data_IF_007948215886
#
_entry.id   IF_007948215886
#
_cell.length_a   1.000
_cell.length_b   1.000
_cell.length_c   1.000
_cell.angle_alpha   90.00
_cell.angle_beta   90.00
_cell.angle_gamma   90.00
#
_symmetry.space_group_name_H-M   'P 1'
#
loop_
_entity.id
_entity.type
_entity.pdbx_description
1 polymer ?
#
# COMPACT_ATOMS: atom_id res chain seq x y z
N UNK A 1 -3.19 16.94 -58.74
CA UNK A 1 -4.26 17.43 -58.10
C UNK A 1 -4.80 16.98 -56.51
N UNK A 2 -4.91 17.69 -55.26
CA UNK A 2 -4.96 16.78 -54.16
C UNK A 2 -7.26 16.98 -53.69
N UNK A 3 -7.26 15.81 -53.65
CA UNK A 3 -8.48 16.20 -53.26
C UNK A 3 -9.05 15.78 -52.01
N UNK A 4 -9.27 16.75 -51.34
CA UNK A 4 -9.25 16.71 -49.46
C UNK A 4 -11.00 16.29 -49.70
N UNK A 5 -11.76 15.13 -49.28
CA UNK A 5 -13.01 15.21 -48.78
C UNK A 5 -12.68 14.11 -47.31
N UNK A 6 -12.42 14.68 -46.40
CA UNK A 6 -12.57 14.43 -45.21
C UNK A 6 -13.61 15.19 -44.03
N UNK A 7 -14.84 14.58 -43.40
CA UNK A 7 -14.96 14.78 -42.00
C UNK A 7 -15.82 16.37 -41.46
N UNK A 8 -16.36 16.52 -41.79
CA UNK A 8 -17.93 17.33 -41.24
C UNK A 8 -18.44 16.16 -40.40
N UNK A 9 -18.73 14.88 -40.68
CA UNK A 9 -19.12 13.75 -39.17
C UNK A 9 -18.53 13.95 -37.75
N UNK A 10 -17.33 14.47 -37.61
CA UNK A 10 -16.68 13.88 -36.28
C UNK A 10 -16.60 14.95 -35.77
N UNK A 11 -16.81 16.64 -36.13
CA UNK A 11 -17.24 17.27 -34.97
C UNK A 11 -18.62 17.52 -34.47
N UNK A 12 -19.63 16.71 -35.61
CA UNK A 12 -21.06 17.12 -34.74
C UNK A 12 -21.08 15.88 -33.38
N UNK A 13 -20.61 15.33 -33.75
CA UNK A 13 -20.83 13.92 -32.14
C UNK A 13 -20.06 14.73 -31.00
N UNK A 14 -18.98 15.61 -30.98
CA UNK A 14 -17.96 16.24 -29.50
C UNK A 14 -18.99 17.41 -29.25
N UNK A 15 -20.02 17.96 -29.90
CA UNK A 15 -20.50 19.31 -29.79
C UNK A 15 -21.91 18.49 -28.65
N UNK A 16 -22.46 17.18 -28.96
CA UNK A 16 -23.55 16.74 -27.71
C UNK A 16 -23.29 16.45 -27.16
N UNK A 17 -21.57 15.92 -26.68
CA UNK A 17 -21.52 15.26 -25.30
C UNK A 17 -20.62 16.49 -24.67
N UNK A 18 -20.88 17.24 -25.07
CA UNK A 18 -20.22 18.76 -23.77
C UNK A 18 -22.01 19.73 -23.27
N UNK A 19 -23.15 19.12 -24.30
CA UNK A 19 -24.46 19.41 -23.34
C UNK A 19 -24.89 18.58 -22.11
N UNK A 20 -24.34 17.20 -22.20
CA UNK A 20 -25.10 16.81 -20.68
C UNK A 20 -24.23 16.63 -19.56
N UNK A 21 -23.54 17.54 -19.15
CA UNK A 21 -22.70 18.00 -18.25
C UNK A 21 -22.92 19.04 -17.09
N UNK A 22 -24.35 19.78 -17.67
CA UNK A 22 -24.24 20.86 -16.45
C UNK A 22 -26.13 20.60 -15.98
N UNK A 23 -26.86 19.46 -16.01
CA UNK A 23 -27.81 19.24 -14.85
C UNK A 23 -27.46 18.73 -13.96
N UNK A 24 -26.54 19.08 -13.03
CA UNK A 24 -26.77 18.30 -11.21
C UNK A 24 -26.09 19.34 -9.91
N UNK A 25 -26.92 20.13 -9.94
CA UNK A 25 -26.07 21.22 -8.92
C UNK A 25 -27.45 21.37 -8.08
N UNK A 26 -27.48 20.77 -7.00
CA UNK A 26 -28.68 21.18 -5.31
C UNK A 26 -30.03 20.62 -5.12
N UNK A 27 -30.30 20.12 -4.68
CA UNK A 27 -31.18 20.16 -3.38
C UNK A 27 -30.87 19.70 -1.99
N UNK A 28 -30.20 20.40 -0.94
CA UNK A 28 -30.38 20.45 0.38
C UNK A 28 -31.69 20.51 1.05
N UNK A 29 -32.45 19.48 1.42
CA UNK A 29 -33.76 19.39 1.82
C UNK A 29 -33.55 19.53 3.53
N UNK A 30 -33.26 20.33 4.30
CA UNK A 30 -33.21 19.86 6.08
C UNK A 30 -34.41 19.47 6.32
N UNK A 31 -35.23 18.05 6.84
CA UNK A 31 -36.40 17.72 7.60
C UNK A 31 -35.91 16.84 8.76
N UNK A 32 -36.00 17.77 9.63
CA UNK A 32 -36.38 16.72 10.65
C UNK A 32 -36.16 16.15 11.87
N UNK A 33 -35.40 16.20 13.01
CA UNK A 33 -35.63 15.23 14.26
C UNK A 33 -36.85 14.19 13.98
N UNK A 34 -36.85 13.49 14.07
CA UNK A 34 -37.90 12.68 14.96
C UNK A 34 -37.04 11.27 15.74
N UNK A 35 -36.41 11.25 16.64
CA UNK A 35 -36.18 10.35 17.65
C UNK A 35 -37.96 9.76 18.13
N UNK A 36 -37.83 8.25 17.70
CA UNK A 36 -38.58 7.97 18.42
C UNK A 36 -38.16 6.12 19.05
N UNK A 37 -37.67 6.16 20.24
CA UNK A 37 -36.91 5.30 20.90
C UNK A 37 -37.81 3.88 21.00
N UNK A 38 -37.19 2.66 20.54
CA UNK A 38 -37.32 1.35 21.39
C UNK A 38 -36.02 0.85 21.02
N UNK A 39 -35.74 0.67 22.60
CA UNK A 39 -34.13 -0.33 22.73
C UNK A 39 -34.56 -1.69 22.36
N UNK A 40 -34.84 -1.97 20.84
CA UNK A 40 -34.52 -3.52 20.85
C UNK A 40 -32.92 -3.81 20.38
N UNK A 41 -32.90 -4.48 21.80
CA UNK A 41 -31.27 -5.00 21.98
C UNK A 41 -31.08 -6.46 21.36
N UNK A 42 -30.79 -6.39 19.83
CA UNK A 42 -30.90 -6.95 19.10
C UNK A 42 -29.28 -6.70 18.55
N UNK A 43 -28.08 -7.56 19.27
CA UNK A 43 -26.89 -7.74 18.66
C UNK A 43 -26.70 -7.54 16.75
N UNK A 44 -26.94 -6.67 16.42
CA UNK A 44 -26.75 -6.52 14.65
C UNK A 44 -25.22 -7.11 14.92
N UNK A 45 -25.12 -8.09 15.06
CA UNK A 45 -24.20 -9.23 14.37
C UNK A 45 -23.87 -8.67 13.16
N UNK A 46 -22.97 -7.23 12.87
CA UNK A 46 -23.04 -6.63 11.54
C UNK A 46 -21.87 -7.74 11.06
N UNK A 47 -22.00 -8.52 10.38
CA UNK A 47 -21.25 -9.11 9.51
C UNK A 47 -19.86 -8.77 8.32
N UNK A 48 -19.11 -8.34 9.13
CA UNK A 48 -17.96 -7.66 8.30
C UNK A 48 -17.55 -8.09 7.07
N UNK A 49 -18.13 -9.73 7.07
CA UNK A 49 -18.24 -10.32 5.09
C UNK A 49 -18.57 -9.75 4.30
N UNK A 50 -19.85 -9.08 4.74
CA UNK A 50 -20.93 -8.27 3.62
C UNK A 50 -20.48 -6.85 3.17
N UNK A 51 -19.49 -6.18 4.25
CA UNK A 51 -19.04 -5.22 4.11
C UNK A 51 -17.45 -5.13 2.96
N UNK A 52 -16.88 -6.15 3.69
CA UNK A 52 -15.75 -6.87 2.48
C UNK A 52 -16.00 -7.13 0.93
N UNK A 53 -17.06 -7.95 0.96
CA UNK A 53 -17.84 -8.04 -0.17
C UNK A 53 -17.89 -7.42 -0.93
N UNK A 54 -19.32 -5.84 -0.25
CA UNK A 54 -19.56 -4.94 -1.04
C UNK A 54 -18.20 -3.57 -1.59
N UNK A 55 -17.39 -3.78 -0.58
CA UNK A 55 -16.05 -3.36 -0.87
C UNK A 55 -15.31 -3.62 -1.98
N UNK A 56 -15.01 -5.00 -2.02
CA UNK A 56 -14.82 -6.11 -3.30
C UNK A 56 -15.26 -5.41 -4.58
N UNK A 57 -16.51 -5.61 -4.62
CA UNK A 57 -17.49 -5.37 -5.56
C UNK A 57 -17.62 -3.64 -6.21
N UNK A 58 -16.89 -2.74 -5.30
CA UNK A 58 -16.65 -1.40 -6.11
C UNK A 58 -15.40 -1.31 -6.32
N UNK A 59 -14.36 -2.24 -5.91
CA UNK A 59 -12.89 -2.54 -5.82
C UNK A 59 -12.95 -3.32 -8.03
N UNK A 60 -14.14 -3.59 -7.99
CA UNK A 60 -13.85 -4.21 -9.62
C UNK A 60 -13.82 -3.11 -10.86
N UNK A 61 -14.46 -1.85 -10.28
CA UNK A 61 -14.38 -0.73 -11.15
C UNK A 61 -13.02 0.26 -11.30
N UNK A 62 -12.35 -0.35 -10.36
CA UNK A 62 -10.96 0.52 -10.23
C UNK A 62 -10.18 -0.50 -11.02
N UNK A 63 -9.17 0.59 -11.40
CA UNK A 63 -7.89 -0.27 -12.19
C UNK A 63 -6.92 -0.91 -11.72
N UNK A 64 -6.93 -1.84 -11.97
CA UNK A 64 -5.53 -2.75 -11.09
C UNK A 64 -4.64 -2.28 -10.50
N UNK A 65 -3.67 -1.59 -11.63
CA UNK A 65 -2.38 -0.40 -10.81
C UNK A 65 -2.51 0.37 -9.88
N UNK A 66 -3.94 1.11 -10.07
CA UNK A 66 -4.98 2.25 -8.77
C UNK A 66 -4.76 1.02 -8.06
N UNK A 67 -5.63 0.05 -7.85
CA UNK A 67 -5.81 -0.36 -6.89
C UNK A 67 -4.88 -1.27 -6.09
N UNK A 68 -3.66 -1.83 -7.03
CA UNK A 68 -2.56 -2.07 -5.88
C UNK A 68 -1.80 -1.17 -5.31
N UNK A 69 -1.56 0.12 -5.95
CA UNK A 69 -0.82 1.17 -5.50
C UNK A 69 -1.89 1.44 -3.54
N UNK A 70 -3.19 1.90 -4.39
CA UNK A 70 -3.70 1.90 -3.16
C UNK A 70 -3.73 1.07 -1.61
N UNK A 71 -3.82 -0.34 -2.07
CA UNK A 71 -3.63 -0.97 -0.83
C UNK A 71 -1.84 -0.88 -0.53
N UNK A 72 -0.77 -0.95 -1.77
CA UNK A 72 0.53 -0.31 -0.67
C UNK A 72 0.74 0.50 -0.02
N UNK A 73 0.17 1.62 -0.35
CA UNK A 73 -0.18 3.02 0.44
C UNK A 73 -1.05 2.90 2.41
N UNK A 74 -1.93 1.99 1.95
CA UNK A 74 -2.59 1.72 3.26
C UNK A 74 -1.85 1.01 4.05
N UNK A 75 -0.99 -0.10 3.26
CA UNK A 75 0.28 -1.26 4.38
C UNK A 75 0.83 -0.01 4.75
N UNK A 76 1.70 0.95 4.26
CA UNK A 76 2.76 1.88 4.45
C UNK A 76 2.24 2.56 6.04
N UNK A 77 0.72 3.26 5.21
CA UNK A 77 0.28 4.39 6.58
C UNK A 77 0.26 3.29 7.50
N UNK A 78 -0.29 1.84 7.72
CA UNK A 78 -0.66 1.21 9.22
C UNK A 78 0.24 0.76 9.90
N UNK A 79 1.50 1.25 9.04
CA UNK A 79 3.14 0.84 9.55
C UNK A 79 3.16 1.68 10.59
N UNK A 80 2.41 2.98 10.03
CA UNK A 80 3.30 4.54 10.22
C UNK A 80 1.88 5.35 11.39
N UNK A 81 0.74 4.99 11.24
CA UNK A 81 -0.06 5.13 11.77
C UNK A 81 -0.01 5.46 13.37
N UNK A 82 0.86 4.51 14.34
CA UNK A 82 0.52 4.89 15.56
C UNK A 82 1.82 5.66 16.03
N UNK A 83 2.20 6.19 16.36
CA UNK A 83 3.62 7.54 17.10
C UNK A 83 4.43 6.76 18.21
N UNK A 84 3.85 5.60 18.43
CA UNK A 84 4.52 4.58 19.66
C UNK A 84 5.44 3.67 19.23
N UNK A 85 5.61 3.11 18.07
CA UNK A 85 6.97 2.68 17.36
C UNK A 85 8.05 3.16 17.21
N UNK A 86 9.54 2.84 17.35
CA UNK A 86 10.30 3.17 17.10
C UNK A 86 10.42 3.29 15.61
N UNK A 87 10.75 4.47 14.81
CA UNK A 87 11.28 4.48 13.06
C UNK A 87 11.78 3.57 12.62
N UNK A 88 13.12 2.44 13.27
CA UNK A 88 13.92 1.33 12.67
C UNK A 88 12.98 -0.01 12.70
N UNK A 89 11.97 0.03 14.02
CA UNK A 89 10.97 -1.17 13.90
C UNK A 89 9.98 -1.13 12.87
N UNK A 90 9.46 0.42 12.44
CA UNK A 90 8.21 0.51 10.86
C UNK A 90 9.44 0.18 9.86
N UNK A 91 10.69 0.74 9.75
CA UNK A 91 11.63 0.31 8.69
C UNK A 91 12.12 -1.18 8.32
N UNK A 92 12.56 -1.92 9.50
CA UNK A 92 12.48 -3.53 9.77
C UNK A 92 11.11 -4.24 9.34
N UNK A 93 10.14 -4.05 9.41
CA UNK A 93 8.70 -4.65 8.85
C UNK A 93 8.53 -4.45 7.73
N UNK A 94 8.69 -2.78 7.45
CA UNK A 94 8.77 -2.94 5.64
C UNK A 94 9.37 -3.60 4.95
N UNK A 95 10.91 -3.53 5.39
CA UNK A 95 11.87 -4.58 4.85
C UNK A 95 11.50 -6.11 4.91
N UNK A 96 11.34 -7.07 5.90
CA UNK A 96 10.61 -8.05 6.07
C UNK A 96 9.75 -8.16 4.81
N UNK A 97 8.46 -7.59 4.52
CA UNK A 97 7.12 -7.76 3.89
C UNK A 97 7.33 -7.92 2.38
N UNK A 98 9.22 -6.57 2.29
CA UNK A 98 9.05 -6.73 1.03
C UNK A 98 10.44 -8.31 0.37
N UNK A 99 10.64 -8.39 1.14
CA UNK A 99 11.48 -9.56 0.91
C UNK A 99 10.51 -10.66 0.89
N UNK A 100 9.48 -10.71 1.77
CA UNK A 100 8.68 -12.30 1.55
C UNK A 100 7.60 -11.86 0.52
N UNK A 101 7.31 -10.64 -0.32
CA UNK A 101 6.77 -10.46 -1.41
C UNK A 101 8.09 -10.73 -2.89
N UNK A 102 9.51 -10.81 -2.38
CA UNK A 102 10.20 -11.11 -3.69
C UNK A 102 10.45 -12.40 -3.47
N UNK A 103 10.10 -13.09 -2.40
CA UNK A 103 10.48 -14.67 -2.15
C UNK A 103 9.13 -15.55 -2.48
N UNK A 104 7.96 -14.74 -2.30
CA UNK A 104 6.70 -16.12 -3.06
C UNK A 104 6.52 -15.45 -4.74
N UNK A 105 7.15 -14.25 -4.94
CA UNK A 105 7.44 -13.62 -6.85
C UNK A 105 8.04 -14.61 -7.43
N UNK A 106 9.25 -15.09 -6.81
CA UNK A 106 10.34 -16.08 -7.27
C UNK A 106 9.89 -17.18 -7.25
N UNK A 107 9.19 -17.66 -5.97
CA UNK A 107 8.68 -19.16 -6.14
C UNK A 107 7.70 -19.09 -6.87
N UNK A 108 6.49 -18.29 -7.42
CA UNK A 108 5.70 -18.55 -8.25
C UNK A 108 6.11 -18.15 -9.64
N UNK A 109 7.00 -18.03 -9.98
CA UNK A 109 7.94 -17.63 -11.39
C UNK A 109 8.54 -18.90 -11.62
N UNK A 110 9.62 -19.55 -10.66
CA UNK A 110 9.89 -20.52 -10.85
C UNK A 110 8.84 -22.24 -11.03
N UNK A 111 7.78 -22.03 -10.25
CA UNK A 111 6.82 -23.16 -10.82
C UNK A 111 6.31 -22.68 -12.20
N UNK A 112 6.01 -21.33 -12.50
CA UNK A 112 5.90 -21.30 -13.62
C UNK A 112 6.47 -21.23 -15.10
N UNK A 113 7.69 -21.47 -14.57
CA UNK A 113 8.51 -21.89 -15.53
C UNK A 113 9.16 -23.23 -15.94
N UNK A 114 8.68 -24.40 -14.44
CA UNK A 114 9.15 -25.36 -14.09
C UNK A 114 7.58 -26.44 -14.94
N UNK A 115 6.08 -25.74 -14.76
CA UNK A 115 5.07 -26.16 -15.87
C UNK A 115 5.18 -26.06 -16.68
N UNK A 116 5.47 -25.05 -17.52
CA UNK A 116 6.05 -24.25 -18.81
C UNK A 116 6.72 -25.72 -19.20
N UNK A 117 8.15 -26.10 -18.99
CA UNK A 117 8.74 -26.71 -19.48
C UNK A 117 8.52 -28.29 -19.22
N UNK A 118 7.69 -29.00 -18.08
CA UNK A 118 6.77 -30.03 -18.01
C UNK A 118 5.71 -30.24 -19.23
N UNK A 119 5.05 -29.15 -19.64
CA UNK A 119 4.12 -28.84 -20.62
C UNK A 119 4.90 -28.98 -22.34
N UNK A 120 5.85 -28.11 -22.59
CA UNK A 120 6.93 -28.57 -23.47
C UNK A 120 7.66 -29.65 -23.58
N UNK A 121 8.14 -30.09 -22.90
CA UNK A 121 8.53 -31.58 -22.82
C UNK A 121 7.16 -32.64 -23.11
N UNK A 122 6.16 -32.41 -22.90
CA UNK A 122 4.87 -33.90 -23.37
C UNK A 122 4.63 -33.46 -24.42
N UNK A 123 3.88 -32.03 -24.95
CA UNK A 123 3.54 -31.63 -26.80
C UNK A 123 5.07 -32.62 -27.39
N UNK A 124 6.54 -32.43 -26.99
CA UNK A 124 7.16 -32.96 -27.99
C UNK A 124 7.19 -34.59 -28.00
N UNK A 125 6.55 -35.05 -26.86
CA UNK A 125 6.70 -36.50 -26.82
C UNK A 125 5.70 -36.95 -27.47
N UNK A 126 4.91 -36.46 -27.38
CA UNK A 126 3.25 -36.61 -28.41
C UNK A 126 3.37 -36.49 -29.58
N UNK A 127 4.15 -35.19 -30.16
CA UNK A 127 4.39 -35.38 -31.36
C UNK A 127 4.80 -36.59 -31.85
N UNK A 128 5.88 -36.82 -30.96
CA UNK A 128 6.81 -37.78 -31.81
C UNK A 128 6.87 -39.32 -31.77
N UNK A 129 5.71 -39.27 -30.47
CA UNK A 129 4.43 -40.81 -30.98
C UNK A 129 3.52 -40.79 -32.54
N UNK A 130 2.94 -39.67 -32.54
CA UNK A 130 2.32 -39.36 -33.53
C UNK A 130 2.72 -39.06 -33.98
N UNK A 131 4.38 -38.78 -34.84
CA UNK A 131 4.95 -39.36 -36.17
C UNK A 131 5.20 -40.48 -36.17
N UNK A 132 5.78 -40.93 -35.17
CA UNK A 132 6.00 -42.46 -35.62
C UNK A 132 4.81 -43.31 -35.93
N UNK A 133 3.46 -43.31 -35.34
CA UNK A 133 2.56 -43.93 -35.60
C UNK A 133 1.88 -43.84 -37.04
N UNK A 134 1.99 -42.38 -37.40
CA UNK A 134 2.00 -42.05 -39.66
C UNK A 134 3.28 -42.92 -39.82
N UNK A 135 4.29 -42.96 -39.51
CA UNK A 135 5.28 -43.97 -40.40
C UNK A 135 4.47 -45.29 -40.29
N UNK A 136 4.72 -45.65 -39.14
CA UNK A 136 4.53 -47.32 -38.72
C UNK A 136 3.15 -47.60 -39.93
N UNK A 137 2.27 -47.26 -39.83
CA UNK A 137 0.45 -47.12 -39.96
C UNK A 137 0.64 -46.95 -41.77
N UNK A 138 1.85 -46.58 -42.33
CA UNK A 138 1.59 -46.88 -43.68
C UNK A 138 2.27 -47.53 -44.48
N UNK A 139 1.82 -48.59 -45.51
CA UNK A 139 2.53 -49.70 -45.81
C UNK A 139 3.23 -48.72 -47.22
N UNK A 140 4.75 -48.21 -47.18
CA UNK A 140 5.67 -47.61 -47.73
C UNK A 140 5.68 -48.79 -48.35
N UNK A 141 6.10 -49.80 -48.29
CA UNK A 141 6.45 -50.80 -49.18
C UNK A 141 5.54 -50.78 -50.62
N UNK A 142 3.88 -50.79 -50.47
CA UNK A 142 3.28 -50.65 -51.30
C UNK A 142 3.10 -49.66 -52.53
N UNK A 143 3.44 -48.52 -51.42
CA UNK A 143 3.59 -46.66 -52.45
C UNK A 143 4.32 -46.82 -53.34
N UNK A 144 3.92 -46.26 -54.45
CA UNK A 144 4.49 -45.40 -56.14
C UNK A 144 5.96 -44.71 -55.08
N UNK A 145 6.53 -44.78 -56.18
CA UNK A 145 7.48 -43.44 -55.30
C UNK A 145 7.30 -42.91 -55.55
N UNK A 146 7.14 -41.82 -56.32
CA UNK A 146 6.30 -40.10 -56.18
C UNK A 146 5.49 -40.13 -54.57
N UNK A 147 4.62 -40.77 -54.36
CA UNK A 147 3.71 -40.43 -53.30
C UNK A 147 4.58 -40.71 -51.91
N UNK A 148 5.32 -42.03 -52.17
CA UNK A 148 6.53 -42.16 -50.87
C UNK A 148 7.37 -41.16 -51.07
N UNK A 149 7.72 -40.49 -51.62
CA UNK A 149 9.11 -39.37 -51.21
C UNK A 149 7.62 -37.73 -51.31
N UNK A 150 6.90 -37.85 -51.30
CA UNK A 150 5.55 -37.03 -50.91
C UNK A 150 5.20 -36.84 -49.46
N UNK A 151 5.63 -38.09 -49.23
CA UNK A 151 4.87 -38.58 -47.70
C UNK A 151 6.19 -38.14 -46.87
N UNK A 152 7.40 -38.39 -46.97
CA UNK A 152 8.49 -38.34 -46.49
C UNK A 152 9.00 -36.17 -46.38
N UNK A 153 8.51 -36.08 -47.40
CA UNK A 153 8.97 -34.22 -47.02
C UNK A 153 7.24 -33.70 -46.34
N UNK A 154 6.24 -34.25 -46.31
CA UNK A 154 4.54 -33.74 -45.58
C UNK A 154 5.45 -34.15 -43.80
N UNK A 155 5.64 -35.30 -43.61
CA UNK A 155 6.56 -35.88 -42.50
C UNK A 155 8.06 -34.60 -41.78
N UNK A 156 8.43 -34.15 -42.41
CA UNK A 156 9.84 -33.44 -42.29
C UNK A 156 8.79 -32.10 -42.07
N UNK A 157 8.42 -31.54 -43.07
CA UNK A 157 7.75 -30.14 -42.97
C UNK A 157 7.05 -29.98 -41.68
N UNK A 158 6.01 -30.92 -41.24
CA UNK A 158 5.67 -31.19 -40.33
C UNK A 158 6.55 -30.65 -38.78
N UNK A 159 7.67 -31.75 -39.31
CA UNK A 159 8.64 -31.80 -38.11
C UNK A 159 9.85 -30.50 -38.02
N UNK A 160 10.01 -29.91 -39.07
CA UNK A 160 10.15 -27.93 -39.22
C UNK A 160 9.00 -27.34 -38.50
N UNK A 161 8.09 -27.10 -38.77
CA UNK A 161 6.82 -26.02 -38.51
C UNK A 161 6.24 -26.70 -37.07
N UNK A 162 6.52 -27.94 -36.24
CA UNK A 162 6.32 -28.32 -35.03
C UNK A 162 7.20 -27.71 -34.11
N UNK A 163 8.73 -27.60 -34.65
CA UNK A 163 9.57 -27.22 -33.53
C UNK A 163 10.18 -25.52 -33.76
N UNK A 164 9.61 -25.17 -34.92
CA UNK A 164 9.60 -23.52 -35.26
C UNK A 164 8.95 -23.19 -33.92
N UNK A 165 7.74 -23.51 -34.11
CA UNK A 165 6.43 -23.27 -33.35
C UNK A 165 6.48 -23.33 -32.05
N UNK A 166 7.47 -24.30 -31.82
CA UNK A 166 7.80 -24.77 -30.41
C UNK A 166 8.93 -23.75 -29.85
N UNK A 167 9.65 -23.32 -30.71
CA UNK A 167 10.27 -21.81 -30.24
C UNK A 167 10.27 -20.62 -30.24
N UNK A 168 9.28 -20.52 -31.14
CA UNK A 168 8.39 -19.17 -30.48
C UNK A 168 7.44 -18.67 -29.58
N UNK A 169 7.04 -19.95 -29.16
CA UNK A 169 5.90 -20.33 -28.36
C UNK A 169 6.88 -20.16 -27.16
N UNK A 170 8.62 -20.31 -26.40
CA UNK A 170 9.51 -20.38 -25.64
C UNK A 170 9.80 -18.96 -25.79
N UNK A 171 9.96 -18.51 -26.66
CA UNK A 171 10.50 -17.14 -26.69
C UNK A 171 9.37 -16.37 -26.26
N UNK A 172 8.28 -15.98 -26.30
CA UNK A 172 7.25 -15.71 -26.54
C UNK A 172 6.55 -15.65 -24.94
N UNK A 173 6.69 -17.35 -24.31
CA UNK A 173 6.82 -17.45 -23.24
C UNK A 173 7.89 -16.53 -22.15
N UNK A 174 8.77 -16.46 -22.16
CA UNK A 174 9.93 -16.29 -21.46
C UNK A 174 10.54 -14.43 -21.56
N UNK A 175 9.46 -13.88 -22.48
CA UNK A 175 9.07 -12.71 -23.09
C UNK A 175 8.45 -11.86 -21.90
N UNK A 176 7.02 -12.72 -21.79
CA UNK A 176 6.41 -12.46 -20.74
C UNK A 176 6.71 -12.64 -19.68
N UNK A 177 7.51 -13.41 -19.27
CA UNK A 177 7.99 -13.48 -17.60
C UNK A 177 9.55 -12.53 -17.49
N UNK A 178 9.63 -12.40 -18.61
CA UNK A 178 10.62 -10.62 -18.41
C UNK A 178 9.91 -9.36 -17.91
N UNK A 179 8.72 -9.34 -18.77
CA UNK A 179 7.97 -8.21 -18.79
C UNK A 179 7.84 -8.17 -17.22
N UNK A 180 6.69 -9.49 -17.21
CA UNK A 180 6.02 -9.44 -15.68
C UNK A 180 7.28 -8.94 -14.65
N UNK A 181 8.57 -9.89 -14.73
CA UNK A 181 9.28 -9.49 -13.53
C UNK A 181 9.96 -8.13 -13.58
N UNK A 182 9.65 -7.77 -14.80
CA UNK A 182 10.23 -5.96 -14.87
C UNK A 182 8.88 -4.94 -14.10
N UNK A 183 7.65 -5.37 -14.09
CA UNK A 183 6.96 -4.56 -13.85
C UNK A 183 6.65 -4.69 -12.19
N UNK A 184 6.89 -6.10 -11.96
CA UNK A 184 7.25 -6.41 -10.28
C UNK A 184 8.52 -5.73 -10.01
N UNK A 185 9.68 -5.78 -10.21
CA UNK A 185 10.76 -4.89 -9.63
C UNK A 185 10.76 -3.13 -9.64
N UNK A 186 9.59 -3.00 -11.02
CA UNK A 186 9.11 -1.35 -10.90
C UNK A 186 8.52 -0.94 -9.78
N UNK A 187 7.45 -1.90 -9.57
CA UNK A 187 6.57 -1.57 -8.29
C UNK A 187 7.42 -1.39 -6.77
N UNK A 188 8.27 -2.06 -6.61
CA UNK A 188 8.81 -2.60 -5.74
C UNK A 188 9.75 -1.51 -5.08
N UNK A 189 10.25 -0.86 -6.22
CA UNK A 189 10.98 0.62 -6.70
C UNK A 189 10.29 1.77 -5.92
N UNK A 190 9.03 2.10 -6.57
CA UNK A 190 8.01 2.54 -6.26
C UNK A 190 7.81 3.15 -5.00
N UNK A 191 6.73 1.99 -4.63
CA UNK A 191 6.82 1.60 -2.86
C UNK A 191 7.51 1.93 -1.87
N UNK A 192 9.16 1.25 -2.22
CA UNK A 192 10.01 2.01 -1.64
C UNK A 192 10.35 3.16 -1.71
N UNK A 193 10.54 4.16 -2.48
CA UNK A 193 10.36 6.07 -2.36
C UNK A 193 9.01 6.15 -2.09
N UNK A 194 8.34 5.79 -1.65
CA UNK A 194 7.01 6.00 -1.30
C UNK A 194 7.01 5.86 0.31
N UNK A 195 7.55 4.76 0.92
CA UNK A 195 8.04 4.51 2.25
C UNK A 195 9.10 5.21 2.86
N UNK A 196 10.36 5.61 1.98
CA UNK A 196 10.85 6.77 2.46
C UNK A 196 10.29 8.11 2.80
N UNK A 197 9.21 8.39 2.04
CA UNK A 197 8.77 9.85 2.01
C UNK A 197 8.22 9.66 3.34
N UNK A 198 7.17 9.12 3.19
CA UNK A 198 6.35 8.60 4.62
C UNK A 198 7.07 8.29 6.27
N UNK A 199 8.39 7.57 5.53
CA UNK A 199 9.30 7.10 6.89
C UNK A 199 9.87 8.82 6.93
N UNK A 200 10.40 9.65 6.66
CA UNK A 200 10.90 10.74 6.80
C UNK A 200 10.24 11.49 7.51
N UNK A 201 9.01 11.66 7.77
CA UNK A 201 7.76 12.56 7.78
C UNK A 201 7.32 11.50 9.04
N UNK A 202 7.39 10.80 9.12
CA UNK A 202 7.19 9.89 10.49
C UNK A 202 8.04 10.34 11.40
N UNK A 203 9.46 9.74 10.98
CA UNK A 203 10.69 9.95 12.00
C UNK A 203 10.73 11.33 12.68
N UNK A 204 10.33 12.44 11.55
CA UNK A 204 10.34 13.80 12.20
C UNK A 204 9.63 13.61 13.30
N UNK A 205 7.86 13.54 13.24
CA UNK A 205 6.81 13.29 14.11
C UNK A 205 6.65 12.34 15.15
N UNK A 206 8.00 11.66 15.61
CA UNK A 206 8.33 11.00 16.11
C UNK A 206 9.14 11.82 17.09
N UNK A 207 10.25 11.99 16.32
CA UNK A 207 11.45 12.86 17.20
C UNK A 207 10.84 14.04 17.85
N UNK A 208 10.15 14.80 17.75
CA UNK A 208 9.03 16.07 18.18
C UNK A 208 8.25 15.21 19.42
N UNK A 209 7.47 14.11 18.92
CA UNK A 209 6.68 13.70 19.97
C UNK A 209 7.67 13.14 21.19
N UNK A 210 9.02 12.09 21.09
CA UNK A 210 10.15 11.69 21.97
C UNK A 210 10.29 13.31 22.97
N UNK A 211 10.69 14.82 21.97
CA UNK A 211 10.89 15.57 22.53
C UNK A 211 9.86 16.38 23.43
N UNK A 212 8.54 16.30 23.38
CA UNK A 212 7.77 17.13 24.00
C UNK A 212 7.51 16.17 25.53
N UNK A 213 7.54 14.78 25.18
CA UNK A 213 7.21 13.99 25.89
C UNK A 213 8.67 13.95 27.54
N UNK A 214 9.97 14.44 26.81
CA UNK A 214 11.03 14.84 27.50
C UNK A 214 10.85 16.25 28.18
N UNK A 215 9.89 17.42 27.84
CA UNK A 215 9.81 18.23 28.08
C UNK A 215 8.89 18.74 29.57
N UNK A 216 7.77 18.10 29.00
CA UNK A 216 6.51 17.67 29.74
C UNK A 216 7.15 17.24 31.37
N UNK A 217 7.86 15.93 30.99
CA UNK A 217 8.44 15.01 32.18
C UNK A 217 9.56 16.33 32.73
N UNK A 218 10.76 17.19 32.30
CA UNK A 218 11.46 18.05 33.02
C UNK A 218 10.27 19.40 33.59
N UNK A 219 9.04 19.33 32.74
CA UNK A 219 8.23 20.29 33.34
C UNK A 219 7.52 19.78 34.70
N UNK A 220 7.11 18.78 35.10
CA UNK A 220 6.36 18.29 35.69
C UNK A 220 7.66 18.16 37.06
N UNK A 221 8.39 17.52 37.03
CA UNK A 221 9.88 17.27 37.90
C UNK A 221 10.01 18.92 38.24
N UNK A 222 10.02 20.07 37.53
CA UNK A 222 10.56 21.29 37.91
C UNK A 222 9.45 21.92 39.05
N UNK A 223 7.76 21.96 38.50
CA UNK A 223 6.70 22.09 39.04
C UNK A 223 6.81 21.37 40.54
N UNK A 224 6.48 20.06 40.45
CA UNK A 224 7.07 19.44 42.09
C UNK A 224 7.76 20.47 42.74
N UNK A 225 9.37 20.78 42.00
CA UNK A 225 10.35 21.36 42.98
C UNK A 225 10.29 22.55 43.00
N UNK A 226 9.35 23.34 42.74
CA UNK A 226 9.22 25.05 43.20
C UNK A 226 8.58 24.64 44.78
N UNK A 227 9.67 25.32 45.49
CA UNK A 227 9.30 25.82 47.49
C UNK A 227 7.96 26.30 47.03
N UNK A 228 6.64 25.62 47.80
CA UNK A 228 5.71 26.47 48.41
C UNK A 228 5.70 28.20 48.44
N UNK A 229 5.53 29.10 47.67
CA UNK A 229 5.73 30.18 47.78
C UNK A 229 4.67 31.06 49.40
N UNK A 230 4.43 30.43 50.49
CA UNK A 230 3.68 30.45 51.26
C UNK A 230 4.81 29.42 52.54
N UNK A 231 5.04 31.51 52.52
CA UNK A 231 6.63 32.05 54.00
C UNK A 231 7.26 33.36 53.63
N UNK A 232 6.19 33.71 53.19
CA UNK A 232 6.89 35.35 52.81
C UNK A 232 5.90 36.30 53.50
N UNK A 233 5.34 35.86 54.39
CA UNK A 233 4.79 36.58 55.33
C UNK A 233 4.49 36.51 56.82
N UNK A 234 6.26 36.62 57.20
CA UNK A 234 6.07 36.93 58.72
C UNK A 234 7.00 37.75 58.89
N UNK A 235 7.80 38.87 58.00
CA UNK A 235 9.22 39.43 57.99
C UNK A 235 8.83 40.98 58.92
N UNK A 236 8.01 40.95 58.46
CA UNK A 236 6.43 42.45 59.21
C UNK A 236 6.30 42.10 60.27
N UNK A 237 5.92 41.45 60.79
CA UNK A 237 5.62 40.81 62.19
C UNK A 237 6.46 40.64 63.17
N UNK A 238 7.67 40.05 63.04
CA UNK A 238 9.19 40.13 63.80
C UNK A 238 9.69 41.43 63.62
N UNK A 239 9.51 42.30 63.08
CA UNK A 239 10.31 43.94 63.28
C UNK A 239 9.21 44.37 64.46
N UNK A 240 8.24 44.72 64.47
CA UNK A 240 7.42 44.70 65.91
C UNK A 240 7.58 44.38 67.34
N UNK A 241 8.22 43.21 67.87
CA UNK A 241 8.43 42.74 68.68
C UNK A 241 10.11 43.33 69.39
N UNK A 242 10.97 43.83 68.58
CA UNK A 242 12.10 44.26 69.18
C UNK A 242 12.36 45.68 69.36
N UNK A 243 11.11 46.79 69.07
CA UNK A 243 10.66 47.77 69.27
C UNK A 243 10.54 48.29 70.80
N UNK A 244 9.91 46.82 71.66
CA UNK A 244 9.52 46.68 72.85
C UNK A 244 10.61 46.68 74.02
N UNK A 245 11.63 46.24 73.68
CA UNK A 245 13.04 46.33 74.11
C UNK A 245 13.89 47.56 74.87
N UNK A 246 13.43 48.63 74.05
CA UNK A 246 14.12 50.09 74.31
C UNK A 246 13.11 50.94 74.93
N UNK A 247 12.30 50.89 75.99
CA UNK A 247 12.15 51.47 76.56
C UNK A 247 12.66 52.08 77.77
N UNK A 248 13.30 53.63 77.56
CA UNK A 248 13.80 53.77 78.71
C UNK A 248 13.67 54.05 80.21
N UNK A 249 14.07 53.37 80.80
CA UNK A 249 13.99 53.52 82.40
C UNK A 249 14.07 54.85 82.79
N UNK A 250 12.89 55.24 83.18
CA UNK A 250 13.47 56.65 84.02
C UNK A 250 14.12 55.97 85.48
N UNK A 251 15.12 56.80 85.36
CA UNK A 251 15.82 57.23 86.68
C UNK A 251 15.61 58.20 87.20
N UNK A 252 14.79 57.41 88.63
CA UNK A 252 14.65 58.83 89.47
C UNK A 252 15.55 58.90 90.34
N UNK A 253 16.44 60.54 89.97
CA UNK A 253 17.20 61.05 91.18
C UNK A 253 16.59 61.80 92.55
N UNK A 254 16.87 61.41 93.72
CA UNK A 254 16.58 61.69 94.72
C UNK A 254 17.38 62.79 95.20
N UNK A 255 17.67 64.24 95.28
CA UNK A 255 18.33 65.11 95.73
C UNK A 255 17.41 66.38 95.95
N UNK A 256 17.06 66.04 97.33
CA UNK A 256 16.57 67.56 98.18
C UNK A 256 16.49 67.03 99.67
N UNK A 257 17.60 67.52 100.68
CA UNK A 257 17.12 67.89 101.77
C UNK A 257 17.00 66.92 102.86
#
# INVERSE_FOLDING_TARGET
MKSLQMSVGKLFLYFLFVLFLSQCVSRTSSTGLKTQGEPTDSKVEVSLANDQKSIDDLRKNIPEDIRDRNDSLKMILSLMGELKVHPQKVREKFNKFQRERRTKFQKEFRKLRDQYTKNERKERETFQKDQKKKKDSKNTKQMERADRQDFYNDLDDQRREFYNTQRDKRKEFEADINEKSKDFYAQLKEEQKEFNEEWRIYSKRWNDWQKDKRDKKRNEINSNNMPSKHNQLSSEEMKGFQQLQNAPGSNLSTDDQ
#
